data_IF_543282265355
#
_entry.id   IF_543282265355
#
_cell.length_a   1.000
_cell.length_b   1.000
_cell.length_c   1.000
_cell.angle_alpha   90.00
_cell.angle_beta   90.00
_cell.angle_gamma   90.00
#
_symmetry.space_group_name_H-M   'P 1'
#
loop_
_entity.id
_entity.type
_entity.pdbx_description
1 polymer ?
#
# COMPACT_ATOMS: atom_id res chain seq x y z
N UNK A 1 -29.23 -15.61 32.50
CA UNK A 1 -28.17 -14.77 32.04
C UNK A 1 -27.59 -14.44 30.78
N UNK A 2 -28.31 -13.62 30.57
CA UNK A 2 -28.08 -13.01 29.06
C UNK A 2 -26.67 -12.30 28.90
N UNK A 3 -25.91 -13.09 28.18
CA UNK A 3 -24.68 -12.87 27.58
C UNK A 3 -24.85 -11.51 26.81
N UNK A 4 -24.90 -10.42 26.67
CA UNK A 4 -24.63 -9.46 25.85
C UNK A 4 -23.56 -9.56 24.86
N UNK A 5 -24.25 -9.94 23.54
CA UNK A 5 -23.62 -10.62 22.41
C UNK A 5 -23.02 -9.30 22.17
N UNK A 6 -21.85 -8.75 22.02
CA UNK A 6 -21.05 -7.24 22.15
C UNK A 6 -20.56 -6.83 20.39
N UNK A 7 -21.69 -6.26 20.22
CA UNK A 7 -21.75 -5.57 18.54
C UNK A 7 -20.67 -5.20 18.62
N UNK A 8 -19.50 -5.28 18.44
CA UNK A 8 -18.39 -4.99 17.67
C UNK A 8 -18.24 -5.59 16.09
N UNK A 9 -19.31 -5.02 15.70
CA UNK A 9 -19.15 -5.13 14.27
C UNK A 9 -18.68 -4.26 13.90
N UNK A 10 -17.12 -3.68 14.05
CA UNK A 10 -16.63 -2.62 13.60
C UNK A 10 -16.51 -2.89 11.55
N UNK A 11 -17.38 -2.25 10.83
CA UNK A 11 -17.23 -2.64 9.88
C UNK A 11 -15.68 -2.53 9.03
N UNK A 12 -14.94 -3.51 9.00
CA UNK A 12 -13.64 -3.49 8.20
C UNK A 12 -13.84 -2.44 7.30
N UNK A 13 -13.22 -1.26 6.66
CA UNK A 13 -13.20 -0.33 5.40
C UNK A 13 -13.44 -1.13 4.41
N UNK A 14 -13.64 -1.17 3.11
CA UNK A 14 -13.37 -1.59 1.79
C UNK A 14 -11.98 -1.31 1.23
N UNK A 15 -11.57 -2.08 1.40
CA UNK A 15 -9.60 -2.21 1.14
C UNK A 15 -9.45 -1.58 -0.56
N UNK A 16 -9.32 -0.96 -1.14
CA UNK A 16 -9.49 -0.38 -2.50
C UNK A 16 -8.21 -0.75 -2.94
N UNK A 17 -6.99 -0.81 -2.53
CA UNK A 17 -5.59 -0.90 -2.71
C UNK A 17 -5.17 -1.94 -1.58
N UNK A 18 -4.24 -2.87 -2.74
CA UNK A 18 -3.61 -3.67 -2.34
C UNK A 18 -2.27 -4.33 -2.80
N UNK A 19 -2.23 -3.28 -3.79
CA UNK A 19 -1.17 -3.53 -4.89
C UNK A 19 -0.07 -2.34 -4.56
N UNK A 20 1.21 -3.16 -5.35
CA UNK A 20 2.46 -1.72 -5.14
C UNK A 20 2.21 -0.46 -6.22
N UNK A 21 2.14 0.86 -5.58
CA UNK A 21 2.03 1.98 -5.71
C UNK A 21 3.93 2.32 -7.01
N UNK A 22 3.97 1.99 -8.15
CA UNK A 22 5.35 2.44 -8.70
C UNK A 22 5.20 3.36 -9.92
N UNK A 23 5.64 4.12 -9.96
CA UNK A 23 5.80 5.22 -11.43
C UNK A 23 4.38 5.55 -11.23
N UNK A 24 3.62 5.93 -10.74
CA UNK A 24 1.78 6.51 -10.68
C UNK A 24 0.95 5.01 -11.11
N UNK A 25 1.14 4.38 -10.87
CA UNK A 25 0.97 3.35 -11.04
C UNK A 25 0.54 1.87 -10.10
N UNK A 26 -0.65 1.12 -10.55
CA UNK A 26 -0.89 0.14 -9.05
C UNK A 26 -0.38 -1.10 -9.76
N UNK A 27 1.30 -1.43 -9.85
CA UNK A 27 1.39 -2.91 -10.24
C UNK A 27 1.36 -3.81 -8.98
N UNK A 28 0.91 -5.21 -9.41
CA UNK A 28 0.96 -6.30 -8.82
C UNK A 28 2.77 -6.90 -8.29
N UNK A 29 3.11 -7.11 -7.35
CA UNK A 29 4.44 -7.65 -7.09
C UNK A 29 4.89 -8.64 -8.12
N UNK A 30 6.53 -8.63 -8.55
CA UNK A 30 6.99 -9.41 -9.50
C UNK A 30 6.79 -10.97 -9.31
N UNK A 31 6.76 -10.67 -7.78
CA UNK A 31 7.13 -12.20 -7.13
C UNK A 31 6.27 -13.00 -6.88
N UNK A 32 4.72 -12.28 -6.97
CA UNK A 32 3.58 -12.72 -6.81
C UNK A 32 2.92 -12.83 -5.71
N UNK A 33 4.09 -12.44 -4.46
CA UNK A 33 4.34 -12.48 -3.36
C UNK A 33 2.58 -11.83 -2.40
N UNK A 34 2.25 -12.14 -1.36
CA UNK A 34 1.38 -10.75 -0.69
C UNK A 34 1.06 -11.91 0.83
N UNK A 35 1.38 -10.79 1.49
CA UNK A 35 1.44 -11.17 3.04
C UNK A 35 -0.20 -11.06 3.38
N UNK A 36 -0.16 -11.60 4.84
CA UNK A 36 -1.28 -10.58 5.37
C UNK A 36 -1.89 -10.09 6.63
N UNK A 37 -2.52 -9.28 6.23
CA UNK A 37 -2.99 -7.83 6.96
C UNK A 37 -3.59 -8.18 8.55
N UNK A 38 -3.17 -8.61 9.42
CA UNK A 38 -3.88 -9.27 10.60
C UNK A 38 -4.68 -8.30 11.22
N UNK A 39 -5.87 -8.11 11.91
CA UNK A 39 -6.32 -7.89 12.74
C UNK A 39 -5.74 -8.05 13.83
N UNK A 40 -5.06 -6.85 15.11
CA UNK A 40 -4.84 -6.88 16.05
C UNK A 40 -4.94 -7.48 17.74
N UNK A 41 -6.60 -7.27 17.32
CA UNK A 41 -7.58 -7.50 18.11
C UNK A 41 -8.36 -8.85 17.86
N UNK A 42 -8.49 -9.31 16.99
CA UNK A 42 -8.88 -10.35 16.69
C UNK A 42 -8.49 -11.88 16.02
N UNK A 43 -7.43 -11.06 15.94
CA UNK A 43 -6.20 -12.14 15.03
C UNK A 43 -6.66 -12.72 13.57
N UNK A 44 -7.78 -11.67 12.83
CA UNK A 44 -8.55 -12.23 11.80
C UNK A 44 -7.89 -11.35 10.71
N UNK A 45 -7.53 -12.67 9.20
CA UNK A 45 -6.91 -11.54 8.11
C UNK A 45 -8.23 -10.48 8.04
N UNK A 46 -7.54 -9.06 7.63
CA UNK A 46 -8.13 -8.06 7.06
C UNK A 46 -7.88 -8.23 5.81
N UNK A 47 -6.86 -8.15 5.05
CA UNK A 47 -6.76 -8.35 3.67
C UNK A 47 -5.25 -8.94 3.81
N UNK A 48 -4.97 -9.26 2.34
CA UNK A 48 -3.65 -9.56 1.25
C UNK A 48 -3.10 -9.03 0.79
N UNK A 49 -2.06 -8.07 0.99
CA UNK A 49 -1.09 -7.12 0.27
C UNK A 49 0.04 -7.38 -0.49
N UNK A 50 0.51 -6.95 -1.31
CA UNK A 50 1.35 -7.24 -2.17
C UNK A 50 2.89 -7.29 -1.34
N UNK A 51 3.85 -8.11 -1.29
CA UNK A 51 5.18 -8.73 -1.08
C UNK A 51 5.90 -7.79 -2.20
N UNK A 52 7.00 -6.46 -1.81
CA UNK A 52 7.78 -6.10 -2.67
C UNK A 52 9.07 -6.71 -2.31
N UNK A 53 9.42 -7.45 -3.52
CA UNK A 53 10.59 -8.04 -3.03
C UNK A 53 11.74 -6.79 -4.05
N UNK A 54 13.22 -7.17 -3.76
CA UNK A 54 14.27 -6.62 -3.93
C UNK A 54 13.94 -6.02 -5.99
N UNK A 55 13.04 -6.57 -6.62
CA UNK A 55 13.32 -6.40 -8.30
C UNK A 55 11.63 -5.15 -8.41
N UNK A 56 10.97 -5.12 -7.30
CA UNK A 56 9.88 -3.99 -7.26
C UNK A 56 10.43 -2.89 -6.82
N UNK A 57 11.52 -2.96 -6.09
CA UNK A 57 12.19 -1.98 -4.95
C UNK A 57 13.55 -1.24 -6.48
N UNK A 58 13.93 -2.01 -7.39
CA UNK A 58 15.02 -1.78 -7.82
C UNK A 58 14.22 -0.42 -9.24
N UNK A 59 12.60 -1.37 -9.19
CA UNK A 59 11.81 -0.76 -10.31
C UNK A 59 11.71 0.48 -9.93
N UNK A 60 11.01 1.08 -8.59
CA UNK A 60 10.50 1.82 -8.07
C UNK A 60 11.31 2.88 -7.58
N UNK A 61 12.83 2.14 -7.55
CA UNK A 61 14.52 3.76 -7.24
C UNK A 61 14.26 4.51 -8.87
N UNK A 62 14.23 3.46 -10.01
CA UNK A 62 14.61 3.95 -11.02
C UNK A 62 13.33 4.88 -11.53
N UNK A 63 12.46 4.27 -11.21
CA UNK A 63 11.44 5.49 -11.68
C UNK A 63 11.25 6.64 -11.27
N UNK A 64 11.66 6.41 -9.86
CA UNK A 64 12.00 7.86 -8.79
C UNK A 64 13.12 8.64 -9.43
N UNK A 65 14.09 7.87 -9.58
CA UNK A 65 15.75 8.85 -10.11
C UNK A 65 15.22 9.50 -11.52
N UNK A 66 14.20 8.80 -12.43
CA UNK A 66 13.42 9.27 -13.70
C UNK A 66 13.15 10.44 -13.27
N UNK A 67 11.99 10.62 -12.81
CA UNK A 67 10.87 11.57 -12.09
C UNK A 67 11.85 12.31 -11.66
N UNK A 68 13.44 12.16 -10.81
CA UNK A 68 13.88 13.50 -10.27
C UNK A 68 14.59 14.09 -11.34
N UNK A 69 15.28 13.38 -12.35
CA UNK A 69 16.13 13.74 -13.38
C UNK A 69 15.33 14.40 -14.61
N UNK A 70 14.49 13.89 -14.83
CA UNK A 70 13.66 14.52 -16.44
C UNK A 70 12.04 14.70 -16.01
N UNK A 71 11.61 15.10 -14.39
CA UNK A 71 10.29 15.00 -14.35
C UNK A 71 10.07 16.00 -13.93
N UNK A 72 9.22 17.10 -13.93
CA UNK A 72 9.00 18.46 -13.42
C UNK A 72 8.67 18.11 -12.06
N UNK A 73 8.63 17.32 -11.39
CA UNK A 73 8.86 17.95 -9.73
C UNK A 73 10.33 18.48 -9.00
N UNK A 74 11.26 18.41 -9.53
CA UNK A 74 12.41 19.13 -8.98
C UNK A 74 12.43 20.42 -9.77
N UNK A 75 12.17 20.63 -10.38
CA UNK A 75 11.95 22.09 -11.46
C UNK A 75 10.32 23.02 -11.02
N UNK A 76 9.45 22.09 -10.31
CA UNK A 76 8.29 22.94 -9.64
C UNK A 76 9.21 23.64 -8.53
N UNK A 77 8.66 25.07 -8.84
CA UNK A 77 9.21 26.08 -7.84
C UNK A 77 8.03 26.07 -6.62
N UNK A 78 8.88 25.97 -5.41
CA UNK A 78 8.15 25.65 -4.25
C UNK A 78 7.61 27.31 -3.77
N UNK A 79 6.36 26.73 -3.87
CA UNK A 79 5.28 27.85 -3.72
C UNK A 79 5.97 28.85 -2.93
N UNK A 80 6.45 30.54 -3.04
CA UNK A 80 6.44 31.30 -2.60
C UNK A 80 5.52 32.53 -2.32
N UNK A 81 4.76 32.04 -1.38
CA UNK A 81 4.00 33.32 -1.22
C UNK A 81 3.68 34.53 -0.97
#
# INVERSE_FOLDING_TARGET
MTVQSNQFSEKIPEIKFTKLFINGEFVDSLSGKRFESVDPRTEEVITHIAEGDKEDIDLAVKAAREAFDLGPWPRLPGRVS
#
